data_IF_507261519620
#
_entry.id   IF_507261519620
#
_cell.length_a   1.000
_cell.length_b   1.000
_cell.length_c   1.000
_cell.angle_alpha   90.00
_cell.angle_beta   90.00
_cell.angle_gamma   90.00
#
_symmetry.space_group_name_H-M   'P 1'
#
loop_
_entity.id
_entity.type
_entity.pdbx_description
1 polymer ?
#
# COMPACT_ATOMS: atom_id res chain seq x y z
N UNK A 1 13.60 2.43 -22.07
CA UNK A 1 12.75 2.77 -22.93
C UNK A 1 12.96 1.99 -24.10
N UNK A 2 14.28 1.92 -24.43
CA UNK A 2 15.25 1.09 -25.48
C UNK A 2 14.65 -0.37 -25.42
N UNK A 3 14.58 -1.06 -24.33
CA UNK A 3 14.36 -2.51 -24.19
C UNK A 3 13.16 -2.22 -24.18
N UNK A 4 12.06 -1.63 -23.86
CA UNK A 4 10.21 -1.42 -23.75
C UNK A 4 10.23 -1.75 -25.81
N UNK A 5 10.99 -0.96 -26.47
CA UNK A 5 10.56 -1.12 -27.61
C UNK A 5 11.09 -2.00 -28.44
N UNK A 6 12.33 -2.60 -28.45
CA UNK A 6 13.00 -3.90 -28.74
C UNK A 6 12.12 -5.46 -28.78
N UNK A 7 11.37 -5.31 -27.02
CA UNK A 7 10.44 -6.43 -27.04
C UNK A 7 8.91 -5.90 -26.99
N UNK A 8 8.97 -5.17 -28.16
CA UNK A 8 7.30 -4.72 -28.15
C UNK A 8 6.10 -4.80 -27.16
N UNK A 9 7.02 -4.51 -25.68
CA UNK A 9 5.96 -4.41 -24.69
C UNK A 9 5.17 -3.45 -24.81
N UNK A 10 4.78 -2.53 -25.47
CA UNK A 10 3.70 -1.11 -25.53
C UNK A 10 2.29 -2.03 -26.05
N UNK A 11 2.99 -2.72 -27.37
CA UNK A 11 1.65 -3.52 -27.72
C UNK A 11 1.12 -4.96 -26.86
N UNK A 12 1.92 -4.87 -26.16
CA UNK A 12 1.78 -6.26 -25.37
C UNK A 12 0.57 -5.51 -24.27
N UNK A 13 1.09 -4.58 -23.70
CA UNK A 13 0.33 -3.62 -22.89
C UNK A 13 -0.87 -3.04 -23.42
N UNK A 14 -0.86 -2.98 -24.47
CA UNK A 14 -2.09 -2.21 -25.10
C UNK A 14 -3.55 -3.87 -25.52
N UNK A 15 -2.60 -4.45 -26.27
CA UNK A 15 -3.68 -5.46 -25.82
C UNK A 15 -3.68 -6.02 -24.61
N UNK A 16 -3.58 -6.03 -23.44
CA UNK A 16 -3.74 -6.50 -22.20
C UNK A 16 -4.71 -5.89 -21.60
N UNK A 17 -4.87 -4.95 -21.77
CA UNK A 17 -5.50 -3.53 -20.99
C UNK A 17 -7.08 -3.95 -22.07
N UNK A 18 -6.85 -3.77 -23.49
CA UNK A 18 -8.38 -3.46 -24.23
C UNK A 18 -8.83 -5.27 -24.13
N UNK A 19 -8.12 -6.69 -23.41
CA UNK A 19 -8.72 -7.17 -23.14
C UNK A 19 -9.29 -7.79 -21.53
N UNK A 20 -9.05 -6.84 -21.21
CA UNK A 20 -8.74 -6.67 -19.08
C UNK A 20 -9.61 -5.42 -18.85
N UNK A 21 -10.90 -4.93 -19.75
CA UNK A 21 -11.39 -3.25 -19.37
C UNK A 21 -11.44 -3.29 -17.91
N UNK A 22 -11.95 -4.11 -16.50
CA UNK A 22 -12.27 -3.86 -15.14
C UNK A 22 -10.68 -4.59 -14.59
N UNK A 23 -9.44 -3.45 -14.35
CA UNK A 23 -8.50 -3.76 -13.73
C UNK A 23 -8.16 -2.41 -12.80
N UNK A 24 -8.61 -3.77 -11.32
CA UNK A 24 -8.74 -2.78 -10.31
C UNK A 24 -7.51 -1.61 -10.06
N UNK A 25 -6.52 -1.77 -10.60
CA UNK A 25 -5.08 -0.61 -11.04
C UNK A 25 -4.55 -1.30 -12.00
N UNK A 26 -4.04 -0.36 -13.04
CA UNK A 26 -3.97 0.18 -14.32
C UNK A 26 -2.72 -0.06 -14.02
N UNK A 27 -1.34 0.47 -14.09
CA UNK A 27 -0.22 -0.31 -13.63
C UNK A 27 0.59 -1.25 -13.74
N UNK A 28 0.40 -1.97 -12.41
CA UNK A 28 1.10 -3.04 -11.95
C UNK A 28 0.14 -3.82 -12.71
N UNK A 29 -1.19 -4.56 -12.51
CA UNK A 29 -1.00 -6.03 -13.79
C UNK A 29 -0.69 -5.90 -14.94
N UNK A 30 -0.72 -4.62 -15.66
CA UNK A 30 -0.26 -4.99 -17.02
C UNK A 30 1.25 -5.21 -16.42
N UNK A 31 1.76 -4.45 -16.10
CA UNK A 31 3.42 -4.68 -15.81
C UNK A 31 3.79 -5.97 -15.65
N UNK A 32 2.83 -6.55 -14.33
CA UNK A 32 3.12 -8.12 -14.05
C UNK A 32 2.54 -9.16 -14.79
N UNK A 33 1.75 -8.95 -16.04
CA UNK A 33 1.06 -9.86 -17.04
C UNK A 33 2.17 -9.89 -17.95
N UNK A 34 2.91 -8.41 -18.30
CA UNK A 34 3.30 -8.09 -19.74
C UNK A 34 5.05 -8.71 -19.57
N UNK A 35 5.57 -8.97 -18.14
CA UNK A 35 6.96 -9.10 -18.30
C UNK A 35 7.56 -10.83 -17.36
N UNK A 36 8.42 -10.55 -17.32
CA UNK A 36 8.75 -12.23 -16.95
C UNK A 36 9.26 -11.99 -15.44
N UNK A 37 9.54 -12.99 -14.70
CA UNK A 37 10.43 -12.99 -13.42
C UNK A 37 11.99 -12.15 -13.37
N UNK A 38 12.23 -12.80 -14.69
CA UNK A 38 13.96 -12.08 -14.92
C UNK A 38 14.05 -10.48 -15.13
N UNK A 39 12.69 -9.71 -15.70
CA UNK A 39 12.40 -8.25 -15.71
C UNK A 39 12.20 -7.53 -14.64
N UNK A 40 12.12 -8.28 -13.37
CA UNK A 40 11.62 -7.85 -11.95
C UNK A 40 12.78 -7.97 -11.37
N UNK A 41 12.94 -6.58 -10.50
CA UNK A 41 13.72 -6.44 -9.30
C UNK A 41 13.33 -6.34 -8.09
N UNK A 42 13.46 -7.24 -7.36
CA UNK A 42 12.69 -6.82 -5.97
C UNK A 42 13.70 -5.77 -5.23
N UNK A 43 13.58 -5.06 -5.00
CA UNK A 43 14.00 -3.57 -4.02
C UNK A 43 13.95 -4.11 -2.56
N UNK A 44 14.84 -3.15 -1.91
CA UNK A 44 14.87 -3.20 -0.61
C UNK A 44 13.30 -2.92 0.43
N UNK A 45 12.84 -3.17 1.14
CA UNK A 45 11.77 -2.93 1.78
C UNK A 45 11.78 -1.10 1.89
N UNK A 46 13.21 -0.93 2.26
CA UNK A 46 13.38 0.93 2.86
C UNK A 46 13.58 1.94 1.76
N UNK A 47 13.27 1.29 0.34
CA UNK A 47 12.64 2.06 -0.77
C UNK A 47 11.43 2.23 -1.18
N UNK A 48 10.98 1.21 -0.57
CA UNK A 48 9.04 1.47 -0.56
C UNK A 48 8.21 1.04 0.50
N UNK A 49 8.73 1.80 2.29
CA UNK A 49 8.43 1.60 3.30
C UNK A 49 6.69 1.98 3.20
N UNK A 50 6.00 1.13 3.12
CA UNK A 50 4.51 1.17 3.32
C UNK A 50 3.80 1.49 4.76
N UNK A 51 2.35 2.05 4.66
CA UNK A 51 1.75 2.05 5.89
C UNK A 51 1.81 1.16 7.02
N UNK A 52 1.59 0.15 6.31
CA UNK A 52 1.23 -1.07 7.38
C UNK A 52 2.06 -1.42 7.86
N UNK A 53 3.76 -1.36 7.46
CA UNK A 53 4.75 -1.93 8.58
C UNK A 53 5.18 -0.66 9.46
N UNK A 54 4.61 0.57 9.54
CA UNK A 54 4.33 1.31 10.66
C UNK A 54 3.51 1.01 11.87
N UNK A 55 2.47 0.54 11.37
CA UNK A 55 1.28 0.35 12.26
C UNK A 55 1.55 -1.33 12.74
N UNK A 56 1.88 -1.98 12.05
CA UNK A 56 2.02 -3.61 12.97
C UNK A 56 3.63 -4.10 12.91
N UNK A 57 3.62 -4.72 13.89
CA UNK A 57 4.55 -5.79 13.53
C UNK A 57 4.70 -6.43 13.00
N UNK A 58 6.03 -7.54 12.76
CA UNK A 58 5.89 -8.17 11.03
C UNK A 58 4.85 -9.27 11.97
N UNK A 59 4.64 -10.06 12.49
CA UNK A 59 4.08 -11.25 12.99
C UNK A 59 2.48 -10.88 12.91
N UNK A 60 1.79 -9.13 13.37
CA UNK A 60 1.02 -9.25 12.64
C UNK A 60 0.72 -8.98 11.12
N UNK A 61 1.47 -8.30 10.82
CA UNK A 61 1.51 -7.68 9.35
C UNK A 61 1.59 -9.01 8.28
N UNK A 62 1.99 -10.25 9.24
CA UNK A 62 2.47 -11.84 8.63
C UNK A 62 0.62 -12.35 8.17
N UNK A 63 0.27 -12.03 9.53
CA UNK A 63 -1.22 -12.62 9.45
C UNK A 63 -2.07 -11.92 8.61
N UNK A 64 -1.81 -10.34 8.85
CA UNK A 64 -2.89 -9.61 7.93
C UNK A 64 -2.30 -9.78 6.17
N UNK A 65 -1.69 -10.96 5.74
CA UNK A 65 -1.24 -11.28 4.39
C UNK A 65 -0.62 -10.31 3.71
N UNK A 66 0.54 -9.27 4.43
CA UNK A 66 1.70 -8.38 4.17
C UNK A 66 2.73 -8.63 4.56
N UNK A 67 3.67 -7.69 3.51
CA UNK A 67 5.17 -7.89 3.52
C UNK A 67 5.71 -9.43 3.44
N UNK A 68 4.95 -10.20 4.62
CA UNK A 68 5.84 -10.98 4.43
C UNK A 68 6.24 -12.36 3.56
N UNK A 69 5.49 -12.66 2.28
CA UNK A 69 5.93 -13.36 1.31
C UNK A 69 7.31 -12.90 0.36
N UNK A 70 7.61 -11.78 0.72
CA UNK A 70 9.32 -11.33 0.21
C UNK A 70 9.89 -10.82 0.56
N UNK A 71 9.47 -10.14 2.10
CA UNK A 71 10.91 -9.93 3.15
C UNK A 71 10.73 -10.49 4.48
N UNK A 72 12.05 -10.89 5.33
CA UNK A 72 12.14 -11.18 6.34
C UNK A 72 12.08 -10.20 7.22
N UNK A 73 11.69 -10.51 8.23
CA UNK A 73 11.05 -9.14 9.59
C UNK A 73 12.31 -8.65 9.77
N UNK A 74 13.99 -8.72 9.89
CA UNK A 74 14.80 -8.02 9.89
C UNK A 74 14.69 -7.11 8.70
N UNK A 75 14.22 -7.23 7.25
CA UNK A 75 14.51 -6.33 6.38
C UNK A 75 13.12 -5.22 6.87
N UNK A 76 11.78 -5.70 7.51
CA UNK A 76 10.56 -4.57 7.39
C UNK A 76 11.65 -3.76 9.10
N UNK A 77 11.93 -4.83 9.78
CA UNK A 77 12.75 -3.44 10.94
C UNK A 77 13.50 -2.56 10.53
N UNK A 78 14.56 -2.89 9.57
CA UNK A 78 15.36 -1.73 8.93
C UNK A 78 13.92 -0.95 8.28
N UNK A 79 13.39 -1.20 7.31
CA UNK A 79 12.53 -0.51 6.67
C UNK A 79 11.73 0.70 7.10
N UNK A 80 11.51 0.14 8.50
CA UNK A 80 10.90 0.99 9.85
C UNK A 80 11.70 1.63 10.16
N UNK A 81 13.20 1.48 10.68
CA UNK A 81 13.98 2.20 11.55
C UNK A 81 14.20 3.27 10.25
N UNK A 82 14.98 3.17 8.90
CA UNK A 82 15.58 3.56 8.00
C UNK A 82 15.14 3.53 6.71
N UNK A 83 13.96 4.13 7.00
CA UNK A 83 13.14 4.58 5.30
C UNK A 83 13.57 5.21 4.75
N UNK A 84 14.19 5.05 3.44
CA UNK A 84 14.61 5.92 1.95
C UNK A 84 13.43 6.38 1.66
N UNK A 85 12.50 5.36 1.17
CA UNK A 85 10.87 6.54 0.82
C UNK A 85 9.99 5.96 1.69
N UNK A 86 8.92 7.04 2.11
CA UNK A 86 8.13 6.23 3.05
C UNK A 86 6.69 6.70 2.11
N UNK A 87 6.43 5.38 2.01
CA UNK A 87 4.74 5.02 1.02
C UNK A 87 3.46 4.91 1.65
N UNK A 88 2.91 6.49 2.03
CA UNK A 88 1.77 6.86 2.63
C UNK A 88 0.80 6.04 1.63
N UNK A 89 0.52 4.59 1.83
CA UNK A 89 -1.20 3.90 1.93
C UNK A 89 -2.27 4.21 2.52
N UNK A 90 -2.97 4.68 2.17
CA UNK A 90 -4.23 4.11 3.17
C UNK A 90 -4.33 2.65 4.09
N UNK A 91 -4.51 3.01 5.40
CA UNK A 91 -4.43 1.70 6.30
C UNK A 91 -5.77 1.36 6.91
N UNK A 92 -6.11 0.03 7.38
CA UNK A 92 -7.37 -0.12 8.13
C UNK A 92 -7.63 0.81 9.84
N UNK A 93 -5.55 0.80 10.43
CA UNK A 93 -5.85 1.36 11.11
C UNK A 93 -5.89 2.66 11.77
N UNK A 94 -6.83 3.40 10.61
CA UNK A 94 -7.19 4.20 10.64
C UNK A 94 -5.96 5.41 9.52
N UNK A 95 -5.64 5.10 8.87
CA UNK A 95 -4.26 5.33 8.74
C UNK A 95 -4.78 6.39 7.36
N UNK A 96 -4.33 7.67 7.04
CA UNK A 96 -4.74 8.31 6.01
C UNK A 96 -3.88 8.90 5.23
N UNK A 97 -4.13 9.59 4.10
CA UNK A 97 -2.59 10.24 3.28
C UNK A 97 -1.80 11.56 4.22
N UNK A 98 -1.31 12.08 4.05
CA UNK A 98 -0.46 12.65 4.86
C UNK A 98 -0.62 14.28 4.85
N UNK A 99 -1.29 14.38 3.31
CA UNK A 99 -2.23 15.69 2.78
C UNK A 99 -3.38 16.40 4.05
N UNK A 100 -4.14 14.82 4.35
CA UNK A 100 -5.08 15.11 4.97
C UNK A 100 -5.06 15.14 6.59
N UNK A 101 -5.67 16.62 7.15
CA UNK A 101 -5.88 16.49 8.16
C UNK A 101 -6.06 15.69 9.36
N UNK A 102 -5.89 15.84 10.62
CA UNK A 102 -6.26 14.62 11.77
C UNK A 102 -5.31 13.37 11.59
N UNK A 103 -4.59 13.19 10.47
CA UNK A 103 -3.76 11.95 9.93
C UNK A 103 -2.70 11.42 11.17
N UNK A 104 -2.80 10.22 11.63
CA UNK A 104 -2.01 9.56 13.09
C UNK A 104 -0.97 8.78 12.24
N UNK A 105 -0.32 9.05 10.91
CA UNK A 105 0.53 8.46 10.59
C UNK A 105 1.97 8.57 11.28
N UNK A 106 2.62 7.16 11.91
CA UNK A 106 3.86 7.33 12.69
C UNK A 106 5.25 8.07 12.15
N UNK A 107 5.03 8.74 10.54
CA UNK A 107 5.96 9.22 9.82
C UNK A 107 5.31 10.59 8.83
N UNK A 108 4.28 10.98 10.09
CA UNK A 108 3.39 12.19 9.53
C UNK A 108 4.40 13.46 9.99
N UNK A 109 5.55 13.76 11.01
CA UNK A 109 6.14 14.75 11.31
C UNK A 109 7.03 14.73 9.81
N UNK A 110 7.84 13.79 9.25
CA UNK A 110 8.85 14.04 8.20
C UNK A 110 7.74 14.87 6.96
N UNK A 111 6.52 14.05 6.77
CA UNK A 111 6.33 14.85 5.61
C UNK A 111 5.65 16.40 5.95
N UNK A 112 5.44 16.57 6.90
CA UNK A 112 4.88 17.81 7.45
C UNK A 112 5.96 18.87 7.24
N UNK A 113 7.30 18.29 8.09
CA UNK A 113 8.96 18.98 7.94
C UNK A 113 9.53 18.99 6.03
N UNK A 114 9.11 18.06 5.28
CA UNK A 114 9.26 18.33 3.77
C UNK A 114 8.27 19.25 3.41
N UNK A 115 6.98 19.07 3.88
CA UNK A 115 5.94 20.37 3.22
C UNK A 115 6.48 21.74 3.58
N UNK A 116 6.95 22.05 4.70
CA UNK A 116 7.02 23.24 5.35
C UNK A 116 8.37 23.60 4.17
N UNK A 117 9.21 23.31 4.07
CA UNK A 117 10.35 23.05 3.09
C UNK A 117 9.80 23.78 1.38
N UNK A 118 8.48 22.99 1.01
CA UNK A 118 8.23 23.31 -0.32
C UNK A 118 7.45 24.42 -0.24
N UNK A 119 7.29 25.35 -1.55
CA UNK A 119 6.23 25.75 -2.09
C UNK A 119 4.98 26.02 -1.81
N UNK A 120 4.21 24.46 -1.42
CA UNK A 120 3.38 24.26 -0.78
C UNK A 120 3.17 24.92 0.80
N UNK A 121 4.18 25.20 1.34
CA UNK A 121 4.22 25.35 3.14
C UNK A 121 3.27 25.67 4.13
N UNK A 122 2.48 26.88 3.26
CA UNK A 122 1.07 27.40 3.63
C UNK A 122 -0.24 26.80 3.16
N UNK A 123 -0.01 25.81 2.29
CA UNK A 123 -1.41 25.38 1.55
C UNK A 123 -2.03 24.55 2.88
N UNK A 124 -3.21 24.68 3.54
CA UNK A 124 -4.12 24.19 4.42
C UNK A 124 -3.73 22.42 3.95
N UNK A 125 -4.15 21.44 4.96
CA UNK A 125 -4.11 20.34 4.68
C UNK A 125 -5.83 20.01 4.67
N UNK A 126 -6.03 19.23 3.68
CA UNK A 126 -7.13 18.69 2.78
C UNK A 126 -8.26 18.03 4.09
N UNK A 127 -9.33 18.34 4.19
CA UNK A 127 -10.83 18.14 4.89
C UNK A 127 -10.58 16.49 5.19
N UNK A 128 -10.71 15.99 6.73
CA UNK A 128 -10.79 15.00 6.52
C UNK A 128 -12.30 14.14 6.03
N UNK A 129 -12.70 13.93 5.03
CA UNK A 129 -14.21 13.66 4.05
C UNK A 129 -14.47 12.40 4.46
N UNK A 130 -13.78 10.97 5.09
CA UNK A 130 -14.01 9.90 5.53
C UNK A 130 -15.17 9.51 6.21
N UNK A 131 -16.30 8.68 5.98
CA UNK A 131 -17.79 8.62 6.13
C UNK A 131 -17.26 8.24 7.92
N UNK A 132 -18.09 9.12 8.44
CA UNK A 132 -18.44 8.56 10.23
C UNK A 132 -17.62 6.72 10.14
N UNK A 133 -18.81 6.24 9.42
CA UNK A 133 -18.53 4.45 9.68
C UNK A 133 -17.25 3.92 9.36
N UNK A 134 -16.33 4.94 8.73
CA UNK A 134 -14.96 4.98 7.97
C UNK A 134 -13.99 4.95 9.68
N UNK A 135 -14.25 6.24 10.01
CA UNK A 135 -13.40 6.72 11.15
C UNK A 135 -13.85 5.67 12.23
N UNK A 136 -15.00 5.83 12.73
CA UNK A 136 -15.38 5.34 13.91
C UNK A 136 -14.76 3.45 13.91
N UNK A 137 -14.57 2.57 12.50
CA UNK A 137 -14.01 1.58 12.31
C UNK A 137 -12.29 1.46 12.53
N UNK A 138 -11.65 2.35 11.85
CA UNK A 138 -10.55 2.95 12.03
C UNK A 138 -10.29 3.46 13.66
N UNK A 139 -10.96 4.09 14.51
CA UNK A 139 -10.69 3.94 15.92
C UNK A 139 -11.01 2.28 16.98
N UNK A 140 -12.02 2.03 16.32
CA UNK A 140 -12.25 0.54 17.14
C UNK A 140 -10.82 -0.71 15.91
N UNK A 141 -10.08 -0.89 15.37
CA UNK A 141 -9.17 -1.24 15.16
C UNK A 141 -8.31 -1.20 15.86
N UNK A 142 -8.09 0.07 16.28
CA UNK A 142 -6.95 0.84 17.13
C UNK A 142 -6.63 0.48 18.66
N UNK A 143 -8.13 0.04 19.19
CA UNK A 143 -8.82 -0.55 20.22
C UNK A 143 -8.69 -2.18 20.43
N UNK A 144 -9.38 -2.69 19.19
CA UNK A 144 -8.40 -4.18 19.46
C UNK A 144 -7.35 -4.47 19.37
N UNK A 145 -7.46 -6.05 20.17
CA UNK A 145 -5.90 -6.45 20.16
C UNK A 145 -5.39 -6.98 18.44
N UNK A 146 -4.42 -6.52 18.36
CA UNK A 146 -3.43 -6.33 17.03
C UNK A 146 -3.71 -7.32 16.28
N UNK A 147 -3.46 -8.48 17.04
CA UNK A 147 -3.67 -9.87 16.02
C UNK A 147 -4.98 -10.96 16.21
N UNK A 148 -5.85 -9.93 16.87
CA UNK A 148 -6.94 -10.25 16.18
C UNK A 148 -7.45 -9.49 15.16
N UNK A 149 -7.23 -8.38 14.71
CA UNK A 149 -7.65 -7.51 13.89
C UNK A 149 -6.84 -8.30 12.68
N UNK A 150 -5.16 -8.15 12.61
CA UNK A 150 -4.52 -8.36 11.75
C UNK A 150 -4.93 -9.86 10.65
N UNK A 151 -5.22 -10.95 11.95
CA UNK A 151 -6.08 -11.91 11.47
C UNK A 151 -7.38 -12.13 10.75
N UNK A 152 -8.19 -11.37 11.19
CA UNK A 152 -9.52 -10.83 10.08
C UNK A 152 -9.15 -10.01 9.10
N UNK A 153 -8.40 -9.10 9.48
CA UNK A 153 -8.24 -8.72 7.35
C UNK A 153 -7.52 -9.68 6.84
N UNK A 154 -6.72 -10.19 7.30
CA UNK A 154 -6.08 -11.64 6.14
C UNK A 154 -6.64 -12.54 6.06
N UNK A 155 -7.88 -13.08 7.04
CA UNK A 155 -8.87 -13.80 6.18
C UNK A 155 -10.37 -13.20 4.85
N UNK A 156 -10.50 -11.75 5.38
CA UNK A 156 -11.04 -11.19 4.58
C UNK A 156 -10.11 -10.51 3.10
N UNK A 157 -8.79 -10.20 3.19
CA UNK A 157 -8.04 -10.24 1.78
C UNK A 157 -7.88 -11.43 1.25
N UNK A 158 -7.47 -12.84 1.98
CA UNK A 158 -6.99 -14.09 1.50
C UNK A 158 -8.27 -14.87 1.02
N UNK A 159 -9.52 -15.16 1.45
CA UNK A 159 -10.90 -16.02 0.78
C UNK A 159 -12.03 -14.67 0.43
N UNK A 160 -12.60 -14.11 1.28
CA UNK A 160 -13.48 -13.15 0.89
C UNK A 160 -13.60 -12.62 -0.44
N UNK A 161 -12.80 -11.63 -0.64
CA UNK A 161 -12.66 -10.61 -1.43
C UNK A 161 -11.91 -11.50 -2.57
N UNK A 162 -11.47 -12.81 -3.14
CA UNK A 162 -11.54 -13.20 -3.87
C UNK A 162 -12.84 -14.23 -4.46
N UNK A 163 -13.52 -14.20 -3.59
CA UNK A 163 -14.84 -15.17 -3.72
C UNK A 163 -15.69 -14.16 -4.52
N UNK A 164 -15.69 -12.89 -3.28
CA UNK A 164 -16.80 -11.46 -4.16
C UNK A 164 -16.18 -11.14 -5.59
N UNK A 165 -15.24 -11.50 -6.34
CA UNK A 165 -14.82 -11.25 -7.30
C UNK A 165 -14.91 -12.27 -8.46
N UNK A 166 -15.16 -13.90 -8.04
CA UNK A 166 -15.62 -14.91 -8.61
C UNK A 166 -17.00 -14.77 -8.97
N UNK A 167 -18.16 -14.00 -7.58
CA UNK A 167 -19.17 -13.92 -8.21
C UNK A 167 -19.69 -13.03 -9.02
N UNK A 168 -18.76 -11.83 -9.04
CA UNK A 168 -19.19 -10.38 -9.85
C UNK A 168 -18.83 -10.81 -11.79
N UNK A 169 -18.38 -11.63 -11.80
CA UNK A 169 -17.71 -11.69 -12.89
C UNK A 169 -18.93 -12.99 -13.68
#
# INVERSE_FOLDING_TARGET
LAEIRRRNLEENFKKFIQNHRHLSFVDQPVLNACTTNEDKLLIPLNYNAYSIVFYLNYKNAKKAKRVSRYYTESQVLDAVSNPCIVHFTTCFMDGTRPWIENNNHPMIKQYLDYKQKSEWADTPLWKDNRSVVKKLSGKMFNILPQGFVAGSIGIVHDKILPALHKIRK
#
